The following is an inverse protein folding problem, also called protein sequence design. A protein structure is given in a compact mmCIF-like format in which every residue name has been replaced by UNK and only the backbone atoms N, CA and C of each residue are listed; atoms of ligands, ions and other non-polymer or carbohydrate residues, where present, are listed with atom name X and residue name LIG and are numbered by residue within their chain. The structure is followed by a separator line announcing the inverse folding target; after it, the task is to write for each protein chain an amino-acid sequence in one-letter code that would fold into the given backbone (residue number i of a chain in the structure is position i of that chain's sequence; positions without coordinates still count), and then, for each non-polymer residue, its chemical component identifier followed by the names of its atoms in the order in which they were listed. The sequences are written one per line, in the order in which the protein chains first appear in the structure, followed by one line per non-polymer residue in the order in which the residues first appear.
data_IF_549653127849
#
_entry.id   IF_549653127849
#
_cell.length_a   1.000
_cell.length_b   1.000
_cell.length_c   1.000
_cell.angle_alpha   90.00
_cell.angle_beta   90.00
_cell.angle_gamma   90.00
#
_symmetry.space_group_name_H-M   'P 1'
#
loop_
_entity.id
_entity.type
_entity.pdbx_description
1 polymer ?
#
# COMPACT_ATOMS: atom_id res chain seq x y z
N UNK A 1 -9.49 3.87 -2.14
CA UNK A 1 -9.86 5.57 -2.12
C UNK A 1 -8.24 6.37 -1.56
N UNK A 2 -7.88 5.71 -0.33
CA UNK A 2 -6.44 6.33 0.47
C UNK A 2 -5.25 6.75 -0.78
N UNK A 3 -5.04 6.04 -1.90
CA UNK A 3 -4.07 6.46 -2.57
C UNK A 3 -3.92 7.31 -3.48
N UNK A 4 -5.41 7.96 -3.85
CA UNK A 4 -6.27 9.39 -4.77
C UNK A 4 -6.43 10.04 -3.37
N UNK A 5 -5.91 10.45 -2.53
CA UNK A 5 -6.04 11.18 -1.08
C UNK A 5 -4.70 11.42 -1.10
N UNK A 6 -3.45 10.48 -0.89
CA UNK A 6 -2.70 10.68 -0.93
C UNK A 6 -1.74 12.01 -2.21
N UNK A 7 -2.35 12.01 -3.26
CA UNK A 7 -2.37 12.19 -4.39
C UNK A 7 -3.38 14.29 -4.34
N UNK A 8 -4.77 14.13 -3.67
CA UNK A 8 -5.54 15.00 -4.21
C UNK A 8 -5.39 15.97 -2.33
N UNK A 9 -4.90 15.40 -1.28
CA UNK A 9 -4.62 16.33 -0.25
C UNK A 9 -3.57 15.69 0.58
N UNK A 10 -2.44 15.67 0.10
CA UNK A 10 -0.81 15.24 1.28
C UNK A 10 -1.03 15.69 2.63
N UNK A 11 -1.23 16.70 3.11
CA UNK A 11 -1.10 17.81 4.22
C UNK A 11 -1.99 17.13 5.31
N UNK A 12 -3.86 16.57 5.07
CA UNK A 12 -4.13 15.85 6.19
C UNK A 12 -3.79 14.31 6.25
N UNK A 13 -3.03 13.90 4.89
CA UNK A 13 -2.55 12.53 5.56
C UNK A 13 -1.45 12.31 5.98
N UNK A 14 -0.57 13.46 6.17
CA UNK A 14 0.49 13.93 6.68
C UNK A 14 0.38 14.01 8.06
N UNK A 15 -1.06 14.57 8.55
CA UNK A 15 -1.24 15.04 10.01
C UNK A 15 -2.00 13.04 10.43
N UNK A 16 -2.31 12.39 9.82
CA UNK A 16 -2.99 11.42 10.50
C UNK A 16 -2.20 10.04 9.95
N UNK A 17 -1.04 10.18 9.71
CA UNK A 17 0.24 8.92 8.89
C UNK A 17 0.58 7.79 9.90
N UNK A 18 0.59 8.10 11.19
CA UNK A 18 1.22 7.18 12.20
C UNK A 18 -0.36 6.18 12.28
N UNK A 19 -1.80 7.11 12.52
CA UNK A 19 -2.94 6.27 12.28
C UNK A 19 -3.25 4.81 11.04
N UNK A 20 -2.45 5.68 10.38
CA UNK A 20 -3.21 4.70 8.57
C UNK A 20 -1.38 3.88 8.83
N UNK A 21 -0.49 3.96 9.49
CA UNK A 21 0.46 3.24 9.03
C UNK A 21 0.05 1.66 10.00
N UNK A 22 -0.14 1.82 10.66
CA UNK A 22 -0.77 0.44 12.27
C UNK A 22 -1.50 -0.28 11.44
N UNK A 23 -2.73 0.38 11.06
CA UNK A 23 -3.53 -0.51 10.43
C UNK A 23 -3.03 -1.67 9.28
N UNK A 24 -2.25 -0.66 8.31
CA UNK A 24 -1.15 -1.44 7.06
C UNK A 24 -0.44 -2.47 7.25
N UNK A 25 0.30 -1.67 8.73
CA UNK A 25 1.39 -3.12 9.51
C UNK A 25 0.49 -4.28 9.59
N UNK A 26 -0.38 -3.75 10.04
CA UNK A 26 -1.19 -5.10 10.78
C UNK A 26 -1.61 -6.22 9.41
N UNK A 27 -2.37 -5.13 8.09
CA UNK A 27 -2.43 -6.40 7.40
C UNK A 27 -1.86 -6.62 6.54
N UNK A 28 -0.45 -6.37 6.59
CA UNK A 28 0.26 -7.04 5.76
C UNK A 28 1.29 -8.21 6.71
N UNK A 29 0.79 -8.59 7.97
CA UNK A 29 1.67 -9.53 9.03
C UNK A 29 0.26 -10.56 9.31
N UNK A 30 -0.78 -10.07 9.04
CA UNK A 30 -2.11 -11.34 9.63
C UNK A 30 -1.67 -12.27 8.59
N UNK A 31 -1.48 -13.16 9.42
CA UNK A 31 -1.21 -15.06 9.07
C UNK A 31 -2.82 -15.63 9.10
N UNK A 32 -2.95 -16.36 7.95
CA UNK A 32 -4.26 -16.69 8.08
C UNK A 32 -4.04 -18.36 8.89
N UNK A 33 -5.49 -18.70 9.40
CA UNK A 33 -5.05 -19.88 10.48
C UNK A 33 -5.21 -21.53 9.62
N UNK A 34 -3.98 -22.37 10.21
CA UNK A 34 -4.00 -23.47 9.39
C UNK A 34 -5.67 -24.30 9.49
N UNK A 35 -6.24 -24.43 8.21
CA UNK A 35 -7.17 -24.91 8.26
C UNK A 35 -8.63 -23.96 7.75
N UNK A 36 -8.25 -22.45 7.28
CA UNK A 36 -8.96 -21.60 6.94
C UNK A 36 -9.49 -22.28 5.64
N UNK A 37 -10.02 -21.78 4.74
CA UNK A 37 -10.95 -22.43 3.68
C UNK A 37 -10.09 -21.41 2.34
N UNK A 38 -9.95 -22.18 1.18
CA UNK A 38 -9.40 -21.38 -0.42
C UNK A 38 -9.76 -19.90 -0.03
N UNK A 39 -10.97 -19.59 0.05
CA UNK A 39 -11.23 -18.28 0.28
C UNK A 39 -10.90 -17.00 0.98
N UNK A 40 -10.33 -17.39 2.34
CA UNK A 40 -9.89 -17.53 3.23
C UNK A 40 -8.07 -16.79 2.94
N UNK A 41 -7.00 -17.42 1.85
CA UNK A 41 -6.69 -17.19 1.83
C UNK A 41 -6.23 -16.19 0.47
N UNK A 42 -7.45 -16.29 -0.51
CA UNK A 42 -7.68 -15.42 -1.34
C UNK A 42 -7.52 -13.94 -0.89
N UNK A 43 -8.45 -13.88 -0.64
CA UNK A 43 -9.17 -12.74 0.62
C UNK A 43 -8.33 -11.58 1.21
N UNK A 44 -7.15 -12.61 2.15
CA UNK A 44 -5.75 -12.07 2.92
C UNK A 44 -4.71 -11.71 1.73
N UNK A 45 -4.56 -12.15 0.61
CA UNK A 45 -3.56 -12.17 -0.38
C UNK A 45 -4.58 -10.40 -0.92
N UNK A 46 -5.48 -10.62 -0.89
CA UNK A 46 -5.88 -9.47 -1.97
C UNK A 46 -5.95 -8.46 -0.72
N UNK A 47 -6.39 -8.26 0.30
CA UNK A 47 -6.41 -7.41 1.57
C UNK A 47 -4.49 -7.25 1.63
N UNK A 48 -3.70 -8.11 1.48
CA UNK A 48 -2.01 -7.50 1.64
C UNK A 48 -1.79 -6.68 0.31
N UNK A 49 -2.55 -7.08 -0.92
CA UNK A 49 -2.24 -6.04 -2.24
C UNK A 49 -2.43 -4.90 -2.37
N UNK A 50 -4.00 -4.96 -1.85
CA UNK A 50 -4.18 -3.59 -1.42
C UNK A 50 -3.74 -2.52 -0.68
N UNK A 51 -3.11 -2.85 0.85
CA UNK A 51 -2.05 -2.42 1.57
C UNK A 51 -1.15 -2.23 1.07
N UNK A 52 -0.49 -2.56 0.12
CA UNK A 52 0.71 -2.66 -0.35
C UNK A 52 0.30 -1.70 -1.63
N UNK A 53 -0.50 -1.22 -2.11
CA UNK A 53 -0.49 -0.42 -3.24
C UNK A 53 -0.97 1.01 -2.20
N UNK A 54 -1.95 1.07 -1.46
CA UNK A 54 -1.93 2.19 -0.46
C UNK A 54 -0.26 2.81 -0.15
N UNK A 55 0.86 1.86 0.40
CA UNK A 55 1.88 2.10 0.84
C UNK A 55 2.59 2.53 -0.58
N UNK A 56 2.33 2.52 -1.54
CA UNK A 56 3.09 2.82 -2.61
C UNK A 56 2.71 3.99 -2.78
N UNK A 57 1.36 4.36 -2.76
CA UNK A 57 1.10 5.79 -2.74
C UNK A 57 1.44 6.79 -2.05
N UNK A 58 1.51 6.12 -0.76
CA UNK A 58 2.08 7.12 0.31
C UNK A 58 3.50 7.57 0.31
N UNK A 59 4.21 6.17 -0.02
CA UNK A 59 6.08 6.82 -0.44
C UNK A 59 6.45 8.28 -1.19
N UNK A 60 5.86 8.56 -2.27
CA UNK A 60 5.79 9.87 -2.79
C UNK A 60 5.83 11.04 -2.19
N UNK A 61 4.86 10.73 -1.01
CA UNK A 61 4.85 12.27 -0.37
C UNK A 61 5.85 12.44 0.96
N UNK A 62 6.59 13.19 0.34
CA UNK A 62 8.25 13.29 1.00
C UNK A 62 8.25 13.40 2.47
N UNK A 63 7.30 14.18 3.06
CA UNK A 63 7.37 14.28 4.59
C UNK A 63 6.67 12.70 5.36
N UNK A 64 5.80 12.08 4.30
CA UNK A 64 5.40 11.07 5.11
C UNK A 64 7.04 9.86 4.88
N UNK A 65 7.90 9.86 3.98
CA UNK A 65 8.63 8.89 3.56
C UNK A 65 10.19 9.40 4.96
N UNK A 66 9.80 10.43 5.08
CA UNK A 66 10.28 11.24 6.69
C UNK A 66 10.27 10.89 7.75
N UNK A 67 8.97 9.94 7.90
CA UNK A 67 8.39 9.70 9.06
C UNK A 67 9.03 8.41 9.60
N UNK A 68 9.39 8.32 10.64
CA UNK A 68 10.32 7.42 11.35
C UNK A 68 9.11 5.79 11.42
N UNK A 69 8.06 6.07 11.45
CA UNK A 69 6.98 5.14 11.11
C UNK A 69 7.13 4.33 9.98
N UNK A 70 7.27 4.97 9.14
CA UNK A 70 7.27 5.05 7.54
C UNK A 70 8.10 4.39 7.45
N UNK A 71 9.38 4.56 7.58
CA UNK A 71 10.74 3.83 7.60
C UNK A 71 10.89 3.17 8.02
N UNK A 72 10.11 2.32 9.74
CA UNK A 72 10.34 1.61 10.08
C UNK A 72 9.74 0.19 9.49
N UNK A 73 8.52 0.67 8.60
CA UNK A 73 7.62 -0.14 8.22
C UNK A 73 8.09 -0.30 6.60
N UNK A 74 8.70 -0.01 5.85
CA UNK A 74 9.34 0.23 4.79
C UNK A 74 10.77 -0.83 4.80
N UNK A 75 11.46 -0.62 5.88
CA UNK A 75 12.48 -1.19 6.52
C UNK A 75 11.78 -2.81 6.38
N UNK A 76 10.42 -3.28 7.15
CA UNK A 76 9.87 -4.38 7.48
C UNK A 76 9.75 -4.94 6.09
N UNK A 77 8.82 -4.38 5.39
CA UNK A 77 8.35 -4.90 3.61
C UNK A 77 10.17 -5.28 3.48
N UNK A 78 11.04 -4.18 3.35
CA UNK A 78 12.39 -5.10 2.55
C UNK A 78 12.81 -6.09 3.45
N UNK A 79 12.72 -6.55 4.64
CA UNK A 79 13.32 -7.13 5.55
C UNK A 79 12.67 -8.91 5.27
N UNK A 80 11.67 -8.88 4.54
CA UNK A 80 10.49 -9.66 4.12
C UNK A 80 10.66 -10.02 2.36
N UNK A 81 11.21 -11.54 2.68
CA UNK A 81 10.92 -11.41 0.51
C UNK A 81 9.65 -11.56 -0.05
N UNK A 82 8.78 -12.40 0.80
CA UNK A 82 7.37 -12.26 0.10
C UNK A 82 6.97 -10.77 -0.25
N UNK A 83 7.19 -10.00 0.90
CA UNK A 83 6.31 -8.35 1.07
C UNK A 83 7.40 -7.58 0.21
N UNK A 84 8.54 -7.62 -0.04
CA UNK A 84 9.17 -7.02 -0.79
C UNK A 84 9.15 -7.39 -2.29
N UNK A 85 9.19 -9.09 -2.66
CA UNK A 85 8.51 -9.40 -4.40
C UNK A 85 7.01 -8.53 -4.37
N UNK A 86 6.61 -8.69 -3.33
CA UNK A 86 4.98 -7.92 -3.66
C UNK A 86 4.89 -6.42 -4.19
N UNK A 87 5.51 -6.01 -3.38
CA UNK A 87 5.72 -4.42 -3.25
C UNK A 87 6.42 -4.02 -4.75
N UNK A 88 7.38 -4.74 -4.73
CA UNK A 88 7.97 -3.82 -6.31
C UNK A 88 7.31 -4.74 -7.96
N UNK A 89 6.68 -5.85 -7.59
CA UNK A 89 5.20 -5.85 -8.15
C UNK A 89 4.57 -4.73 -8.86
N UNK A 90 4.03 -4.39 -7.41
CA UNK A 90 2.67 -3.00 -7.07
C UNK A 90 3.27 -1.94 -7.51
N UNK A 91 4.36 -1.59 -7.30
CA UNK A 91 5.39 -0.29 -7.68
C UNK A 91 5.45 -0.11 -9.13
N UNK A 92 5.97 -1.47 -10.32
CA UNK A 92 5.92 -1.71 -11.28
C UNK A 92 4.13 -1.24 -12.14
N UNK A 93 3.93 -2.29 -11.61
CA UNK A 93 2.24 -2.30 -12.09
C UNK A 93 1.41 -0.33 -11.81
N UNK A 94 2.12 0.11 -11.01
CA UNK A 94 1.72 1.28 -10.53
C UNK A 94 2.60 2.33 -11.79
N UNK A 95 3.42 2.22 -12.01
CA UNK A 95 4.42 3.05 -13.06
C UNK A 95 3.55 2.99 -14.33
N UNK A 96 3.18 1.30 -14.50
CA UNK A 96 2.32 1.24 -16.07
C UNK A 96 0.83 1.36 -16.26
N UNK A 97 0.06 2.71 -15.38
CA UNK A 97 -0.99 2.71 -15.14
C UNK A 97 -0.80 3.64 -16.94
N UNK A 98 -1.57 3.24 -17.81
CA UNK A 98 -1.48 4.21 -19.39
C UNK A 98 -2.96 5.06 -18.31
N UNK A 99 -2.79 6.47 -18.35
CA UNK A 99 -2.83 7.62 -18.08
C UNK A 99 -4.45 7.40 -19.28
N UNK A 100 -5.55 7.46 -18.64
CA UNK A 100 -6.71 7.43 -18.99
C UNK A 100 -7.01 9.19 -19.19
N UNK A 101 -6.49 10.13 -20.25
CA UNK A 101 -6.77 10.98 -20.46
C UNK A 101 -7.49 10.60 -21.53
N UNK A 102 -8.60 11.07 -22.50
CA UNK A 102 -9.45 10.63 -23.57
C UNK A 102 -10.78 10.41 -23.14
N UNK A 103 -12.13 11.13 -22.34
CA UNK A 103 -13.35 11.03 -22.85
C UNK A 103 -13.31 11.70 -23.88
N UNK A 104 -13.20 11.31 -25.30
CA UNK A 104 -13.88 12.25 -26.17
C UNK A 104 -14.88 12.44 -26.78
N UNK A 105 -15.44 13.24 -25.85
CA UNK A 105 -17.25 12.85 -26.06
C UNK A 105 -17.48 13.34 -27.31
N UNK A 106 -18.02 12.66 -28.32
CA UNK A 106 -18.71 12.75 -29.56
C UNK A 106 -20.17 12.93 -29.61
#
# INVERSE_FOLDING_TARGET
MLARLATLCPAPILQRVDRLIEPLRATCSTKVKAGSVKQEFEKQDELKRSAMRAVAALLPIPEVGKSPIMANFTSQIRSNPELAGLFKRIKKDSASAPSTDSVELS
#
